data_IF_525061408713
#
_entry.id   IF_525061408713
#
_cell.length_a   1.000
_cell.length_b   1.000
_cell.length_c   1.000
_cell.angle_alpha   90.00
_cell.angle_beta   90.00
_cell.angle_gamma   90.00
#
_symmetry.space_group_name_H-M   'P 1'
#
loop_
_entity.id
_entity.type
_entity.pdbx_description
1 polymer ?
#
# COMPACT_ATOMS: atom_id res chain seq x y z
N UNK A 1 76.40 -17.34 11.63
CA UNK A 1 76.67 -15.74 11.47
C UNK A 1 75.78 -14.91 10.55
N UNK A 2 74.71 -14.16 10.41
CA UNK A 2 74.31 -12.79 9.84
C UNK A 2 72.69 -12.55 10.40
N UNK A 3 73.19 -11.61 11.38
CA UNK A 3 71.57 -10.86 11.53
C UNK A 3 70.88 -10.08 10.26
N UNK A 4 69.78 -10.69 10.42
CA UNK A 4 68.89 -9.25 9.78
C UNK A 4 68.15 -8.70 10.23
N UNK A 5 69.01 -7.12 10.01
CA UNK A 5 68.35 -6.20 10.76
C UNK A 5 67.34 -5.68 10.20
N UNK A 6 65.70 -5.84 10.29
CA UNK A 6 64.23 -5.08 10.06
C UNK A 6 64.37 -3.46 10.07
N UNK A 7 64.68 -2.65 9.28
CA UNK A 7 64.27 -1.30 9.58
C UNK A 7 62.66 -1.17 9.50
N UNK A 8 62.05 -0.98 10.54
CA UNK A 8 60.84 -0.14 10.55
C UNK A 8 60.62 1.09 10.32
N UNK A 9 60.38 1.94 9.43
CA UNK A 9 60.23 3.32 9.24
C UNK A 9 58.91 3.50 9.30
N UNK A 10 58.64 4.15 10.38
CA UNK A 10 57.15 4.29 10.81
C UNK A 10 57.16 6.12 10.26
N UNK A 11 56.27 6.05 9.28
CA UNK A 11 55.85 7.27 8.75
C UNK A 11 54.90 7.88 9.14
N UNK A 12 55.30 9.17 10.01
CA UNK A 12 53.83 9.51 10.84
C UNK A 12 52.94 10.63 9.73
N UNK A 13 52.19 10.21 8.73
CA UNK A 13 51.22 11.42 7.79
C UNK A 13 49.83 11.72 9.10
N UNK A 14 50.38 12.94 9.03
CA UNK A 14 49.57 13.38 9.99
C UNK A 14 47.26 13.15 8.98
N UNK A 15 46.74 12.19 9.63
CA UNK A 15 45.51 12.24 9.09
C UNK A 15 44.77 13.17 9.62
N UNK A 16 44.53 14.30 8.39
CA UNK A 16 43.60 15.73 8.90
C UNK A 16 42.16 14.74 8.86
N UNK A 17 41.62 14.74 10.06
CA UNK A 17 40.19 14.15 10.37
C UNK A 17 39.19 15.55 9.90
N UNK A 18 39.23 15.56 9.17
CA UNK A 18 37.81 16.57 9.27
C UNK A 18 36.80 15.89 9.40
N UNK A 19 36.39 16.38 10.62
CA UNK A 19 34.98 16.59 11.32
C UNK A 19 34.10 17.09 10.12
N UNK A 20 33.46 16.64 9.39
CA UNK A 20 32.16 16.65 8.60
C UNK A 20 31.33 16.36 9.72
N UNK A 21 30.51 17.37 10.54
CA UNK A 21 29.59 17.05 11.40
C UNK A 21 28.62 16.48 10.73
N UNK A 22 28.25 15.51 10.82
CA UNK A 22 27.28 14.47 10.78
C UNK A 22 26.26 15.47 11.68
N UNK A 23 25.17 15.79 11.17
CA UNK A 23 23.71 16.54 12.15
C UNK A 23 23.10 15.30 12.23
N UNK A 24 23.15 14.72 13.34
CA UNK A 24 22.27 13.60 13.91
C UNK A 24 20.95 13.89 13.52
N UNK A 25 20.72 13.89 12.11
CA UNK A 25 19.34 13.78 12.06
C UNK A 25 18.87 12.70 12.46
N UNK A 26 17.96 12.43 13.55
CA UNK A 26 16.97 11.56 14.34
C UNK A 26 16.41 11.19 13.00
N UNK A 27 16.65 10.04 12.45
CA UNK A 27 15.67 9.60 11.58
C UNK A 27 14.24 9.24 11.69
N UNK A 28 13.47 10.11 12.25
CA UNK A 28 12.06 9.91 12.56
C UNK A 28 10.96 8.79 12.17
N UNK A 29 11.04 7.68 12.61
CA UNK A 29 10.54 6.75 12.44
C UNK A 29 8.96 6.67 11.63
N UNK A 30 8.94 6.59 10.19
CA UNK A 30 7.97 7.03 9.37
C UNK A 30 7.37 5.53 9.17
N UNK A 31 5.97 6.04 9.43
CA UNK A 31 4.66 4.94 8.65
C UNK A 31 3.85 5.08 7.66
N UNK A 32 3.75 4.52 6.91
CA UNK A 32 2.75 4.09 5.74
C UNK A 32 1.43 2.91 6.71
N UNK A 33 0.46 4.21 6.02
CA UNK A 33 -1.08 2.30 5.92
C UNK A 33 -1.63 2.42 4.96
N UNK A 34 -1.76 0.71 4.93
CA UNK A 34 -2.03 0.14 3.48
C UNK A 34 -3.72 -0.29 3.75
N UNK A 35 -5.08 0.56 3.69
CA UNK A 35 -5.88 0.00 4.06
C UNK A 35 -6.67 -0.37 3.05
N UNK A 36 -7.09 -2.11 3.90
CA UNK A 36 -7.79 -2.99 2.66
C UNK A 36 -9.40 -2.98 3.46
N UNK A 37 -10.31 -2.65 3.03
CA UNK A 37 -11.85 -2.39 3.05
C UNK A 37 -12.47 -4.06 2.49
N UNK A 38 -12.89 -4.73 3.30
CA UNK A 38 -13.36 -5.99 2.82
C UNK A 38 -14.67 -5.75 2.08
N UNK A 39 -14.67 -6.69 1.02
CA UNK A 39 -16.05 -7.16 -0.27
C UNK A 39 -16.88 -7.42 1.09
N UNK A 40 -18.22 -7.09 0.68
CA UNK A 40 -19.63 -7.59 1.50
C UNK A 40 -20.82 -7.40 0.82
N UNK A 41 -21.89 -8.24 1.69
CA UNK A 41 -23.02 -8.26 0.67
C UNK A 41 -23.99 -8.04 1.89
N UNK A 42 -25.28 -7.69 1.80
CA UNK A 42 -26.45 -7.44 3.12
C UNK A 42 -26.32 -9.06 3.45
N UNK A 43 -26.28 -9.05 4.70
CA UNK A 43 -26.76 -10.36 5.54
C UNK A 43 -28.39 -11.16 5.72
N UNK A 44 -28.57 -12.13 5.75
CA UNK A 44 -30.02 -12.96 5.63
C UNK A 44 -30.74 -11.96 6.48
N UNK A 45 -31.81 -11.16 6.11
CA UNK A 45 -32.62 -10.40 6.71
C UNK A 45 -32.36 -8.87 6.46
N UNK A 46 -31.46 -8.65 6.04
CA UNK A 46 -30.96 -7.18 6.17
C UNK A 46 -31.03 -7.00 4.11
N UNK A 47 -31.08 -7.61 3.64
CA UNK A 47 -31.60 -7.68 2.30
C UNK A 47 -32.33 -6.04 1.93
N UNK A 48 -33.34 -5.79 2.83
CA UNK A 48 -34.59 -4.21 2.40
C UNK A 48 -33.58 -3.85 3.07
N UNK A 49 -33.29 -3.61 4.14
CA UNK A 49 -32.38 -2.38 4.61
C UNK A 49 -31.28 -2.08 4.50
N UNK A 50 -30.13 -2.65 3.77
CA UNK A 50 -29.04 -2.49 2.93
C UNK A 50 -28.98 -2.81 2.21
N UNK A 51 -27.88 -1.88 0.65
CA UNK A 51 -27.85 -1.74 -0.18
C UNK A 51 -26.53 -2.86 -0.33
N UNK A 52 -27.01 -3.43 -1.89
CA UNK A 52 -25.70 -3.97 -2.29
C UNK A 52 -24.83 -2.93 -2.38
N UNK A 53 -23.34 -3.56 -2.39
CA UNK A 53 -21.96 -2.59 -2.40
C UNK A 53 -21.64 -3.45 -3.94
N UNK A 54 -20.59 -2.22 -4.72
CA UNK A 54 -20.36 -2.59 -5.95
C UNK A 54 -18.56 -3.74 -5.66
N UNK A 55 -18.91 -4.54 -6.18
CA UNK A 55 -18.13 -6.33 -6.35
C UNK A 55 -18.61 -6.94 -5.40
N UNK A 56 -19.32 -6.54 -4.47
CA UNK A 56 -19.70 -7.77 -3.73
C UNK A 56 -19.17 -8.30 -2.50
N UNK A 57 -18.88 -9.38 -2.61
CA UNK A 57 -17.88 -10.21 -1.86
C UNK A 57 -16.33 -9.86 -2.00
N UNK A 58 -16.33 -10.09 -3.68
CA UNK A 58 -15.00 -10.38 -4.26
C UNK A 58 -14.61 -8.57 -4.45
N UNK A 59 -15.71 -7.27 -3.66
CA UNK A 59 -15.46 -5.76 -4.05
C UNK A 59 -14.76 -5.81 -2.68
N UNK A 60 -14.89 -4.61 -2.45
CA UNK A 60 -13.60 -4.01 -1.59
C UNK A 60 -13.19 -2.88 -2.07
N UNK A 61 -11.97 -2.59 -1.23
CA UNK A 61 -11.00 -0.70 -1.44
C UNK A 61 -10.05 -1.24 -1.20
N UNK A 62 -8.86 -0.39 -1.79
CA UNK A 62 -7.77 -0.56 -1.19
C UNK A 62 -7.13 1.03 -1.34
N UNK A 63 -6.78 1.84 -0.59
CA UNK A 63 -6.26 3.02 -0.38
C UNK A 63 -4.88 2.89 0.49
N UNK A 64 -3.80 4.25 0.44
CA UNK A 64 -2.83 4.01 0.96
C UNK A 64 -2.74 5.84 1.92
N UNK A 65 -2.86 5.82 2.92
CA UNK A 65 -2.49 6.60 3.45
C UNK A 65 -0.87 7.04 3.97
N UNK A 66 -0.51 8.43 3.37
CA UNK A 66 0.92 8.84 3.38
C UNK A 66 0.60 9.95 3.75
N UNK A 67 1.57 10.39 4.50
CA UNK A 67 2.33 12.04 4.60
C UNK A 67 0.78 12.79 5.21
N UNK A 68 -0.08 12.00 5.98
CA UNK A 68 -1.50 12.59 6.24
C UNK A 68 -2.80 12.67 5.61
N UNK A 69 -2.33 11.88 4.14
CA UNK A 69 -3.62 11.89 2.86
C UNK A 69 -3.90 10.49 2.69
N UNK A 70 -4.82 10.08 2.74
CA UNK A 70 -5.18 8.43 2.55
C UNK A 70 -6.16 8.60 1.00
N UNK A 71 -5.30 8.16 -0.04
CA UNK A 71 -5.50 8.24 -1.51
C UNK A 71 -6.01 7.01 -1.68
N UNK A 72 -6.74 6.60 -2.55
CA UNK A 72 -7.33 5.50 -3.60
C UNK A 72 -7.87 5.61 -5.10
N UNK A 73 -7.78 4.74 -5.62
CA UNK A 73 -8.02 4.49 -7.01
C UNK A 73 -9.32 4.06 -7.71
N UNK A 74 -10.47 5.10 -7.86
CA UNK A 74 -11.58 4.52 -7.72
C UNK A 74 -12.38 4.67 -9.10
N UNK A 75 -13.60 3.75 -9.32
CA UNK A 75 -14.03 4.13 -10.80
C UNK A 75 -14.81 5.73 -10.80
N UNK A 76 -14.84 6.43 -12.30
CA UNK A 76 -16.27 7.22 -12.33
C UNK A 76 -17.26 6.82 -12.87
N UNK A 77 -18.17 6.92 -12.38
CA UNK A 77 -19.03 6.38 -13.32
C UNK A 77 -19.31 5.06 -13.37
N UNK A 78 -19.63 4.49 -14.68
CA UNK A 78 -19.03 2.95 -14.63
C UNK A 78 -17.75 2.60 -15.46
N UNK A 79 -17.67 1.38 -15.36
CA UNK A 79 -16.29 0.81 -15.27
C UNK A 79 -16.03 0.66 -17.02
N UNK A 80 -14.83 0.38 -17.63
CA UNK A 80 -14.90 -0.22 -18.96
C UNK A 80 -14.21 -1.46 -19.11
N UNK A 81 -14.90 -2.60 -19.77
CA UNK A 81 -14.08 -3.86 -20.05
C UNK A 81 -12.69 -3.52 -20.04
N UNK A 82 -12.15 -3.12 -20.96
CA UNK A 82 -10.73 -3.26 -21.54
C UNK A 82 -10.26 -1.60 -21.54
N UNK A 83 -9.09 -1.12 -20.92
CA UNK A 83 -8.62 -0.30 -20.60
C UNK A 83 -8.74 0.99 -21.71
N UNK A 84 -9.17 2.04 -21.13
CA UNK A 84 -9.24 3.20 -22.81
C UNK A 84 -7.85 4.73 -22.56
N UNK A 85 -7.37 4.71 -23.26
CA UNK A 85 -6.24 5.90 -23.24
C UNK A 85 -6.75 7.16 -23.07
N UNK A 86 -7.79 7.61 -24.09
CA UNK A 86 -8.23 9.01 -24.08
C UNK A 86 -9.49 8.83 -23.09
N UNK A 87 -10.48 8.28 -23.15
CA UNK A 87 -11.62 8.45 -22.39
C UNK A 87 -11.42 7.55 -21.49
N UNK A 88 -11.06 7.95 -20.09
CA UNK A 88 -10.68 7.06 -18.53
C UNK A 88 -12.06 6.80 -17.74
N UNK A 89 -12.52 6.27 -17.07
CA UNK A 89 -13.36 5.75 -16.24
C UNK A 89 -12.96 5.63 -14.65
N UNK A 90 -11.61 5.79 -14.75
CA UNK A 90 -10.80 5.65 -13.35
C UNK A 90 -10.30 7.26 -12.98
N UNK A 91 -10.10 7.24 -11.64
CA UNK A 91 -9.65 8.63 -10.44
C UNK A 91 -8.92 8.38 -9.37
N UNK A 92 -8.06 9.20 -8.98
CA UNK A 92 -7.35 9.02 -7.74
C UNK A 92 -8.23 9.92 -7.07
N UNK A 93 -9.02 10.18 -5.56
CA UNK A 93 -9.12 10.73 -4.90
C UNK A 93 -8.75 10.59 -3.45
N UNK A 94 -8.81 11.55 -2.78
CA UNK A 94 -9.40 11.26 -1.40
C UNK A 94 -9.93 10.78 -0.80
N UNK A 95 -10.05 9.36 -0.26
CA UNK A 95 -10.62 8.34 0.87
C UNK A 95 -11.07 8.69 2.50
N UNK A 96 -11.59 8.96 2.67
CA UNK A 96 -11.83 9.16 4.36
C UNK A 96 -11.17 9.59 5.18
N UNK A 97 -11.48 10.94 4.96
CA UNK A 97 -11.33 12.17 5.71
C UNK A 97 -10.81 12.39 6.92
N UNK A 98 -11.65 11.85 7.87
CA UNK A 98 -11.75 11.24 8.97
C UNK A 98 -11.95 9.78 8.83
N UNK A 99 -11.08 8.95 8.79
CA UNK A 99 -10.79 7.41 8.62
C UNK A 99 -11.80 6.68 9.23
N UNK A 100 -11.44 6.94 10.62
CA UNK A 100 -12.57 6.18 12.09
C UNK A 100 -13.93 6.65 11.94
N UNK A 101 -14.42 7.99 11.49
CA UNK A 101 -15.72 7.86 11.01
C UNK A 101 -16.58 7.32 10.01
N UNK A 102 -15.77 7.79 8.79
CA UNK A 102 -16.12 7.42 7.66
C UNK A 102 -16.12 5.94 7.44
N UNK A 103 -15.31 5.10 8.36
CA UNK A 103 -15.42 3.57 7.98
C UNK A 103 -16.20 2.93 9.35
N UNK A 104 -17.10 3.55 9.95
CA UNK A 104 -18.02 3.10 10.90
C UNK A 104 -18.79 1.82 10.12
N UNK A 105 -18.71 0.86 10.77
CA UNK A 105 -19.38 -0.83 10.30
C UNK A 105 -18.95 -0.68 9.65
N UNK A 106 -17.54 -0.69 8.87
CA UNK A 106 -16.75 -1.12 8.04
C UNK A 106 -16.04 -2.39 8.09
N UNK A 107 -15.63 -3.36 7.29
CA UNK A 107 -14.71 -4.35 8.15
C UNK A 107 -13.12 -4.21 7.44
N UNK A 108 -12.18 -3.86 7.62
CA UNK A 108 -10.79 -3.35 7.30
C UNK A 108 -9.76 -4.36 7.99
N UNK A 109 -8.67 -4.07 7.05
CA UNK A 109 -7.67 -4.82 7.53
C UNK A 109 -6.29 -3.53 7.36
N UNK A 110 -6.27 -3.22 7.79
CA UNK A 110 -4.95 -2.20 7.54
C UNK A 110 -3.57 -2.85 7.94
N UNK A 111 -2.29 -2.40 7.14
CA UNK A 111 -1.06 -2.65 7.11
C UNK A 111 0.01 -1.33 7.56
N UNK A 112 0.49 -1.37 9.00
CA UNK A 112 1.32 -0.31 9.60
C UNK A 112 2.76 -0.44 8.96
N UNK A 113 3.28 -0.27 7.88
CA UNK A 113 4.37 -0.71 7.07
C UNK A 113 5.27 0.52 7.69
N UNK A 114 6.55 0.37 7.89
CA UNK A 114 7.58 1.38 8.66
C UNK A 114 8.25 1.45 6.85
N UNK A 115 8.90 2.95 6.74
CA UNK A 115 9.16 3.20 5.74
C UNK A 115 10.56 4.45 5.98
N UNK A 116 11.44 4.32 4.64
CA UNK A 116 12.44 5.63 4.85
C UNK A 116 11.65 6.68 4.45
N UNK A 117 12.02 8.11 4.76
CA UNK A 117 11.95 9.32 4.37
C UNK A 117 11.85 9.75 2.98
N UNK A 118 13.01 8.73 2.01
CA UNK A 118 12.82 8.55 0.72
C UNK A 118 11.29 8.27 0.05
N UNK A 119 11.23 7.08 0.59
CA UNK A 119 9.89 6.02 -0.07
C UNK A 119 8.45 6.54 0.54
N UNK A 120 8.07 7.49 1.31
CA UNK A 120 7.59 8.50 1.62
C UNK A 120 6.77 9.28 1.05
N UNK A 121 8.45 9.98 0.46
CA UNK A 121 8.14 11.33 -0.53
C UNK A 121 8.30 10.46 -1.86
N UNK A 122 8.52 9.47 -2.43
CA UNK A 122 7.91 8.87 -3.83
C UNK A 122 6.17 8.84 -3.42
N UNK A 123 5.81 8.10 -2.28
CA UNK A 123 4.55 8.00 -2.51
C UNK A 123 3.70 8.88 -2.22
N UNK A 124 4.36 10.12 -1.79
CA UNK A 124 3.26 11.27 -1.82
C UNK A 124 3.64 12.16 -3.19
N UNK A 125 4.43 11.88 -3.59
CA UNK A 125 4.93 12.41 -5.39
C UNK A 125 3.60 12.00 -6.22
N UNK A 126 3.80 10.64 -5.96
CA UNK A 126 2.61 10.10 -6.81
C UNK A 126 1.82 9.78 -6.68
N UNK A 127 1.15 10.19 -5.48
CA UNK A 127 -0.32 10.17 -5.22
C UNK A 127 -0.72 12.13 -5.56
N UNK A 128 -0.17 13.04 -5.22
CA UNK A 128 0.14 14.35 -5.56
C UNK A 128 -0.33 14.22 -7.05
N UNK A 129 0.73 13.62 -8.35
CA UNK A 129 0.67 13.80 -10.09
C UNK A 129 -0.51 12.96 -10.34
N UNK A 130 -0.90 11.64 -9.35
CA UNK A 130 -2.13 10.92 -10.07
C UNK A 130 -3.81 11.54 -9.29
N UNK A 131 -3.60 12.29 -8.61
CA UNK A 131 -4.94 13.15 -8.22
C UNK A 131 -4.92 14.45 -9.12
N UNK A 132 -3.92 15.37 -9.61
CA UNK A 132 -4.23 15.51 -10.82
C UNK A 132 -4.05 15.09 -11.94
N UNK A 133 -3.72 13.84 -12.29
CA UNK A 133 -3.45 13.16 -13.72
C UNK A 133 -3.57 11.84 -13.24
N UNK A 134 -4.80 10.96 -13.06
CA UNK A 134 -4.83 9.46 -13.31
C UNK A 134 -4.27 8.88 -14.60
N UNK A 135 -3.18 8.18 -14.16
CA UNK A 135 -2.34 7.53 -15.54
C UNK A 135 -2.91 6.17 -16.01
N UNK A 136 -4.01 6.07 -15.00
CA UNK A 136 -4.84 4.49 -15.47
C UNK A 136 -6.49 4.58 -15.72
N UNK A 137 -7.17 3.47 -16.57
CA UNK A 137 -8.54 3.79 -16.95
C UNK A 137 -8.97 2.64 -15.88
N UNK A 138 -10.31 2.53 -15.17
CA UNK A 138 -10.67 1.90 -14.36
C UNK A 138 -11.58 0.82 -15.34
N UNK A 139 -10.47 -0.81 -15.67
CA UNK A 139 -11.09 -1.65 -16.23
C UNK A 139 -11.14 -2.81 -15.87
N UNK A 140 -12.40 -3.86 -16.55
CA UNK A 140 -12.41 -5.45 -15.92
C UNK A 140 -11.75 -6.24 -16.15
N UNK A 141 -10.58 -5.61 -17.46
CA UNK A 141 -9.67 -6.53 -18.00
C UNK A 141 -8.33 -5.15 -18.02
N UNK A 142 -7.98 -4.73 -16.88
CA UNK A 142 -7.37 -3.38 -16.67
C UNK A 142 -6.98 -3.28 -15.03
N UNK A 143 -6.17 -1.83 -14.91
CA UNK A 143 -6.16 -1.34 -13.48
C UNK A 143 -6.90 -1.57 -12.58
N UNK A 144 -7.49 -1.58 -11.39
CA UNK A 144 -8.04 -1.81 -10.06
C UNK A 144 -7.42 -1.02 -8.92
N UNK A 145 -8.24 -0.87 -7.89
CA UNK A 145 -7.71 -0.32 -6.54
C UNK A 145 -6.46 -0.94 -6.00
N UNK A 146 -6.63 -2.09 -6.37
CA UNK A 146 -5.58 -3.40 -6.02
C UNK A 146 -4.62 -3.00 -6.96
N UNK A 147 -4.36 -3.28 -8.48
CA UNK A 147 -3.16 -2.68 -8.93
C UNK A 147 -2.75 -1.63 -9.05
N UNK A 148 -3.74 -0.64 -8.62
CA UNK A 148 -2.96 0.99 -8.59
C UNK A 148 -1.91 1.16 -6.95
N UNK A 149 -2.71 0.26 -6.17
CA UNK A 149 -2.01 0.16 -4.77
C UNK A 149 -0.59 -0.54 -4.92
N UNK A 150 -0.82 -1.22 -6.07
CA UNK A 150 0.58 -2.75 -6.28
C UNK A 150 1.66 -1.47 -6.96
N UNK A 151 1.23 -0.44 -7.71
CA UNK A 151 1.91 -0.05 -8.56
C UNK A 151 2.37 1.39 -7.84
N UNK A 152 1.90 2.19 -6.71
CA UNK A 152 2.67 2.64 -6.00
C UNK A 152 3.85 2.54 -5.33
N UNK A 153 3.59 1.44 -4.28
CA UNK A 153 4.43 0.99 -3.69
C UNK A 153 5.35 -0.21 -3.72
N UNK A 154 5.33 -0.25 -5.52
CA UNK A 154 6.49 -1.00 -6.42
C UNK A 154 7.12 0.08 -6.61
N UNK A 155 7.18 1.21 -6.80
CA UNK A 155 7.58 2.52 -7.27
C UNK A 155 8.18 2.94 -6.04
N UNK A 156 7.63 3.10 -4.98
CA UNK A 156 8.41 3.48 -3.88
C UNK A 156 8.90 2.33 -3.27
N UNK A 157 10.03 0.95 -3.83
CA UNK A 157 10.55 0.53 -3.37
C UNK A 157 10.28 -0.39 -2.38
N UNK A 158 8.61 -0.66 -1.81
CA UNK A 158 8.32 -1.14 -1.04
C UNK A 158 7.62 -2.96 -0.91
N UNK A 159 7.26 -2.55 -2.21
CA UNK A 159 6.91 -3.69 -3.31
C UNK A 159 7.75 -4.35 -3.65
N UNK A 160 8.25 -5.85 -4.13
CA UNK A 160 8.98 -6.16 -5.38
C UNK A 160 7.77 -5.83 -6.96
N UNK A 161 8.86 -5.81 -8.09
CA UNK A 161 8.63 -5.34 -9.24
C UNK A 161 7.65 -6.56 -9.84
N UNK A 162 6.21 -6.49 -10.54
CA UNK A 162 5.94 -6.87 -11.17
C UNK A 162 5.44 -6.52 -12.80
N UNK A 163 5.12 -7.72 -13.32
CA UNK A 163 4.64 -6.92 -14.83
C UNK A 163 3.38 -6.42 -15.06
N UNK A 164 3.10 -5.76 -15.76
CA UNK A 164 1.71 -4.98 -16.13
C UNK A 164 0.83 -5.92 -16.32
N UNK A 165 0.90 -6.89 -17.09
CA UNK A 165 0.25 -8.59 -16.81
C UNK A 165 -0.13 -9.12 -15.58
N UNK A 166 0.65 -9.28 -14.67
CA UNK A 166 0.53 -9.58 -13.51
C UNK A 166 -0.37 -8.80 -12.68
N UNK A 167 -0.11 -7.22 -12.33
CA UNK A 167 -0.87 -6.68 -12.07
C UNK A 167 -2.02 -6.12 -12.32
N UNK A 168 -2.67 -6.59 -13.65
CA UNK A 168 -3.94 -6.76 -14.10
C UNK A 168 -4.70 -7.67 -14.03
N UNK A 169 -3.92 -9.44 -14.04
CA UNK A 169 -4.61 -10.39 -14.12
C UNK A 169 -4.47 -11.19 -12.83
N UNK A 170 -3.59 -10.93 -12.03
CA UNK A 170 -3.50 -11.96 -11.20
C UNK A 170 -4.53 -11.36 -9.53
N UNK A 171 -3.80 -9.81 -9.73
CA UNK A 171 -3.97 -9.07 -8.04
C UNK A 171 -5.64 -8.16 -8.70
N UNK A 172 -6.68 -8.57 -9.38
CA UNK A 172 -7.43 -8.37 -10.31
C UNK A 172 -8.62 -7.88 -8.72
N UNK A 173 -8.81 -8.82 -7.77
CA UNK A 173 -9.66 -8.63 -6.44
C UNK A 173 -8.66 -8.63 -5.43
N UNK A 174 -9.18 -7.44 -4.52
CA UNK A 174 -8.08 -6.93 -3.26
C UNK A 174 -7.78 -7.92 -2.51
N UNK A 175 -8.74 -9.15 -2.34
CA UNK A 175 -8.44 -10.25 -1.57
C UNK A 175 -7.39 -11.08 -1.68
N UNK A 176 -6.66 -11.16 -3.04
CA UNK A 176 -5.33 -12.00 -3.59
C UNK A 176 -4.12 -10.64 -3.18
N UNK A 177 -4.11 -9.96 -3.11
CA UNK A 177 -3.15 -8.96 -2.48
C UNK A 177 -3.12 -9.08 -0.84
N UNK A 178 -4.10 -8.64 -0.54
CA UNK A 178 -4.93 -8.89 0.73
C UNK A 178 -4.01 -10.39 1.67
N UNK A 179 -3.98 -10.84 1.27
CA UNK A 179 -3.44 -12.77 1.21
C UNK A 179 -2.57 -12.78 1.13
N UNK A 180 -1.61 -11.81 -0.02
CA UNK A 180 0.01 -11.79 0.09
C UNK A 180 0.85 -10.66 0.96
N UNK A 181 0.22 -9.35 1.51
CA UNK A 181 0.68 -8.94 2.11
C UNK A 181 0.25 -9.39 3.72
N UNK A 182 -0.73 -10.10 3.92
CA UNK A 182 -0.71 -10.93 5.51
C UNK A 182 0.74 -11.55 5.37
N UNK A 183 1.42 -12.71 4.27
CA UNK A 183 2.40 -13.57 4.16
C UNK A 183 3.67 -12.57 4.62
N UNK A 184 4.04 -11.63 3.80
CA UNK A 184 4.53 -10.35 3.35
C UNK A 184 5.05 -9.50 5.12
N UNK A 185 3.63 -9.58 5.98
CA UNK A 185 3.43 -8.74 7.15
C UNK A 185 4.32 -9.70 8.36
N UNK A 186 4.09 -11.10 8.08
CA UNK A 186 4.48 -11.91 8.92
C UNK A 186 6.30 -12.33 8.78
N UNK A 187 6.69 -12.15 7.16
CA UNK A 187 8.08 -12.22 7.18
C UNK A 187 9.11 -10.66 7.36
N UNK A 188 8.23 -9.82 7.08
CA UNK A 188 9.19 -8.77 7.80
C UNK A 188 8.42 -7.87 9.15
N UNK A 189 7.93 -8.42 9.98
CA UNK A 189 7.06 -7.75 10.82
C UNK A 189 6.30 -6.74 10.93
N UNK A 190 5.65 -6.51 9.71
CA UNK A 190 4.42 -5.53 9.81
C UNK A 190 3.56 -5.67 10.47
N UNK A 191 2.75 -4.67 11.60
CA UNK A 191 1.87 -4.31 12.20
C UNK A 191 0.42 -4.44 11.22
N UNK A 192 -0.30 -5.51 11.75
CA UNK A 192 -1.69 -5.28 11.25
C UNK A 192 -2.59 -5.03 12.36
N UNK A 193 -3.47 -4.32 11.93
CA UNK A 193 -5.27 -3.58 12.08
C UNK A 193 -6.07 -4.35 11.87
N UNK A 194 -6.62 -5.42 12.67
CA UNK A 194 -7.72 -5.50 12.07
C UNK A 194 -9.15 -4.92 12.95
N UNK A 195 -10.17 -4.08 11.85
CA UNK A 195 -11.54 -3.52 12.42
C UNK A 195 -12.71 -5.04 11.95
N UNK A 196 -13.78 -5.20 12.98
CA UNK A 196 -14.66 -5.70 12.53
C UNK A 196 -15.58 -4.62 11.70
N UNK A 197 -16.37 -5.53 10.81
CA UNK A 197 -17.22 -4.84 10.44
C UNK A 197 -18.68 -5.45 11.05
N UNK A 198 -19.70 -4.83 10.68
CA UNK A 198 -21.34 -4.77 11.04
C UNK A 198 -21.71 -6.03 10.77
N UNK A 199 -22.44 -6.55 11.51
CA UNK A 199 -23.41 -8.25 11.67
C UNK A 199 -24.37 -8.40 10.72
N UNK A 200 -24.85 -7.05 10.20
CA UNK A 200 -26.01 -6.48 9.46
C UNK A 200 -25.13 -6.93 7.78
N UNK A 201 -24.10 -7.31 7.53
CA UNK A 201 -23.35 -7.70 6.40
C UNK A 201 -22.49 -9.03 6.81
N UNK A 202 -22.94 -9.39 5.45
CA UNK A 202 -21.81 -10.99 5.33
C UNK A 202 -20.54 -10.42 4.65
N UNK A 203 -19.51 -10.25 5.10
CA UNK A 203 -17.97 -10.08 4.96
C UNK A 203 -17.44 -10.85 4.17
N UNK A 204 -16.39 -10.94 3.31
CA UNK A 204 -15.76 -11.51 2.88
C UNK A 204 -14.71 -12.03 3.67
N UNK A 205 -13.92 -13.22 3.73
CA UNK A 205 -12.95 -13.90 4.99
C UNK A 205 -11.91 -14.24 3.83
N UNK A 206 -10.87 -13.76 5.01
CA UNK A 206 -9.19 -14.75 5.01
C UNK A 206 -9.40 -15.85 5.53
N UNK A 207 -8.69 -16.90 4.60
CA UNK A 207 -8.52 -18.46 4.88
C UNK A 207 -7.48 -18.85 6.19
N UNK A 208 -6.25 -17.55 6.80
CA UNK A 208 -5.51 -17.25 7.54
C UNK A 208 -5.87 -16.15 7.92
N UNK A 209 -6.13 -16.25 9.69
CA UNK A 209 -5.77 -15.24 10.24
C UNK A 209 -5.18 -15.47 11.08
N UNK A 210 -4.30 -14.81 11.96
CA UNK A 210 -2.97 -15.13 12.56
C UNK A 210 -3.15 -14.94 13.99
N UNK A 211 -4.27 -14.85 14.23
CA UNK A 211 -5.16 -14.56 15.31
C UNK A 211 -6.60 -15.53 15.76
N UNK A 212 -6.48 -16.49 14.70
CA UNK A 212 -7.72 -18.00 14.74
C UNK A 212 -6.98 -19.07 14.39
#
# INVERSE_FOLDING_TARGET
MKKWILLLIILSIPFAISANGDSLQTDTLRFIKVHFLYGSKPAKGFKKTEKKLFGGLHGGHVTIEAAGRNIGFNPVGSYHVFPHKKNKHGTFSYDWSNFKRDTLGKKFLTFIIPVSAEQERIIDSLHSAYLKTTPYDYAMFGYRCASASWDILEEAGILEKKSKFWKTQVIFYPKRIRKRMIRMAAEENWIMVYKEGKKSRTWEKDVHRPDK
#
